data_IF_281631470615
#
_entry.id   IF_281631470615
#
_cell.length_a   1.000
_cell.length_b   1.000
_cell.length_c   1.000
_cell.angle_alpha   90.00
_cell.angle_beta   90.00
_cell.angle_gamma   90.00
#
_symmetry.space_group_name_H-M   'P 1'
#
loop_
_entity.id
_entity.type
_entity.pdbx_description
1 polymer ?
#
# COMPACT_ATOMS: atom_id res chain seq x y z
N UNK A 1 57.21 -13.44 -55.38
CA UNK A 1 56.01 -13.87 -55.20
C UNK A 1 55.43 -15.03 -55.65
N UNK A 2 55.10 -16.23 -54.97
CA UNK A 2 54.23 -16.75 -56.35
C UNK A 2 52.87 -16.70 -56.09
N UNK A 3 52.35 -16.78 -57.42
CA UNK A 3 50.39 -16.58 -57.38
C UNK A 3 49.94 -17.34 -56.47
N UNK A 4 50.02 -18.41 -55.73
CA UNK A 4 50.37 -19.09 -54.76
C UNK A 4 50.00 -18.31 -53.53
N UNK A 5 51.52 -18.01 -52.77
CA UNK A 5 51.42 -17.19 -51.89
C UNK A 5 50.55 -15.95 -51.21
N UNK A 6 50.58 -15.06 -52.35
CA UNK A 6 49.06 -14.52 -52.58
C UNK A 6 47.92 -14.49 -51.99
N UNK A 7 47.63 -15.76 -52.58
CA UNK A 7 46.52 -16.52 -52.48
C UNK A 7 46.19 -16.74 -50.95
N UNK A 8 47.11 -17.34 -50.68
CA UNK A 8 47.48 -17.97 -49.02
C UNK A 8 47.25 -16.77 -47.76
N UNK A 9 47.97 -15.90 -48.27
CA UNK A 9 48.06 -14.45 -47.25
C UNK A 9 46.84 -14.01 -47.26
N UNK A 10 46.03 -13.83 -48.49
CA UNK A 10 44.75 -12.98 -48.42
C UNK A 10 43.44 -14.11 -47.75
N UNK A 11 43.62 -15.62 -47.95
CA UNK A 11 42.68 -16.34 -47.11
C UNK A 11 43.31 -16.06 -45.42
N UNK A 12 44.32 -16.10 -45.54
CA UNK A 12 44.73 -15.79 -43.84
C UNK A 12 44.36 -14.69 -43.20
N UNK A 13 43.86 -13.81 -44.25
CA UNK A 13 43.86 -12.21 -43.78
C UNK A 13 42.24 -11.76 -43.31
N UNK A 14 41.75 -12.68 -44.25
CA UNK A 14 40.34 -12.68 -44.24
C UNK A 14 39.43 -13.91 -43.51
N UNK A 15 40.10 -15.03 -42.36
CA UNK A 15 40.25 -15.86 -41.52
C UNK A 15 39.88 -15.21 -40.02
N UNK A 16 41.25 -14.21 -40.10
CA UNK A 16 41.77 -13.31 -39.16
C UNK A 16 40.36 -11.98 -38.81
N UNK A 17 40.37 -11.40 -40.02
CA UNK A 17 39.24 -10.61 -40.32
C UNK A 17 37.64 -11.30 -39.59
N UNK A 18 37.64 -12.38 -39.56
CA UNK A 18 36.01 -13.33 -39.28
C UNK A 18 36.25 -13.63 -37.77
N UNK A 19 37.11 -14.00 -37.79
CA UNK A 19 37.97 -14.45 -36.25
C UNK A 19 37.49 -13.32 -35.57
N UNK A 20 38.21 -12.29 -35.82
CA UNK A 20 37.79 -10.51 -34.93
C UNK A 20 36.57 -10.08 -34.75
N UNK A 21 35.79 -10.22 -36.15
CA UNK A 21 34.49 -9.71 -35.89
C UNK A 21 33.62 -10.88 -35.37
N UNK A 22 33.97 -12.12 -35.10
CA UNK A 22 33.61 -13.01 -34.05
C UNK A 22 33.54 -13.10 -32.64
N UNK A 23 35.08 -12.73 -32.46
CA UNK A 23 35.39 -11.74 -30.89
C UNK A 23 34.59 -11.08 -30.57
N UNK A 24 34.37 -10.13 -31.51
CA UNK A 24 33.45 -8.55 -31.13
C UNK A 24 32.12 -9.09 -30.72
N UNK A 25 31.11 -9.40 -31.49
CA UNK A 25 29.98 -10.32 -31.40
C UNK A 25 30.02 -11.21 -29.49
N UNK A 26 30.93 -11.81 -29.11
CA UNK A 26 31.45 -12.52 -27.98
C UNK A 26 31.52 -11.58 -26.89
N UNK A 27 32.33 -10.40 -26.68
CA UNK A 27 32.55 -9.43 -25.92
C UNK A 27 30.94 -8.63 -25.14
N UNK A 28 29.93 -8.28 -26.39
CA UNK A 28 28.81 -7.77 -26.19
C UNK A 28 27.97 -8.63 -25.80
N UNK A 29 28.08 -10.27 -25.63
CA UNK A 29 27.29 -11.10 -24.78
C UNK A 29 27.99 -11.17 -23.83
N UNK A 30 28.98 -11.22 -23.69
CA UNK A 30 29.33 -11.36 -21.91
C UNK A 30 29.33 -10.00 -21.33
N UNK A 31 29.48 -8.89 -21.83
CA UNK A 31 29.42 -8.00 -21.31
C UNK A 31 27.74 -7.60 -20.68
N UNK A 32 26.61 -7.95 -21.59
CA UNK A 32 25.43 -7.65 -21.42
C UNK A 32 25.26 -9.11 -19.96
N UNK A 33 26.09 -10.50 -20.14
CA UNK A 33 25.59 -11.27 -19.21
C UNK A 33 26.20 -11.24 -18.12
N UNK A 34 27.31 -10.36 -18.01
CA UNK A 34 27.93 -9.76 -16.49
C UNK A 34 27.04 -8.94 -15.53
N UNK A 35 26.35 -7.74 -16.86
CA UNK A 35 25.86 -7.18 -16.12
C UNK A 35 24.50 -7.22 -15.28
N UNK A 36 23.66 -8.28 -15.96
CA UNK A 36 22.29 -8.91 -16.02
C UNK A 36 22.70 -9.80 -14.89
N UNK A 37 23.91 -10.72 -14.35
CA UNK A 37 24.04 -10.96 -13.21
C UNK A 37 24.23 -10.67 -12.42
N UNK A 38 24.99 -9.37 -12.11
CA UNK A 38 25.35 -8.00 -11.61
C UNK A 38 23.95 -7.52 -10.93
N UNK A 39 22.91 -6.92 -12.08
CA UNK A 39 22.09 -6.64 -11.36
C UNK A 39 20.51 -7.38 -10.90
N UNK A 40 20.59 -8.48 -11.26
CA UNK A 40 19.43 -9.33 -11.10
C UNK A 40 20.13 -9.94 -9.58
N UNK A 41 21.26 -10.50 -9.02
CA UNK A 41 22.05 -10.95 -7.86
C UNK A 41 21.69 -9.83 -6.77
N UNK A 42 21.70 -8.63 -7.35
CA UNK A 42 21.54 -7.32 -6.70
C UNK A 42 20.10 -7.28 -5.50
N UNK A 43 19.24 -7.36 -6.88
CA UNK A 43 17.81 -7.34 -6.70
C UNK A 43 17.36 -8.33 -5.72
N UNK A 44 18.02 -9.61 -5.92
CA UNK A 44 17.08 -10.30 -5.24
C UNK A 44 17.77 -10.00 -4.34
N UNK A 45 18.98 -9.61 -3.78
CA UNK A 45 19.37 -9.36 -2.55
C UNK A 45 19.09 -8.77 -1.23
N UNK A 46 18.50 -7.53 -1.85
CA UNK A 46 18.40 -6.47 -1.19
C UNK A 46 17.01 -6.37 -1.27
N UNK A 47 15.88 -6.99 -2.12
CA UNK A 47 14.58 -6.53 -2.10
C UNK A 47 13.70 -8.26 -1.89
N UNK A 48 14.12 -9.11 -2.04
CA UNK A 48 13.85 -10.54 -2.10
C UNK A 48 12.61 -10.69 -3.05
N UNK A 49 12.40 -10.08 -3.73
CA UNK A 49 11.57 -10.41 -5.30
C UNK A 49 11.53 -11.89 -5.82
N UNK A 50 11.25 -12.19 -6.24
CA UNK A 50 11.12 -13.00 -7.30
C UNK A 50 12.10 -13.15 -8.29
N UNK A 51 12.62 -14.62 -8.82
CA UNK A 51 13.63 -14.65 -9.44
C UNK A 51 13.60 -14.21 -10.70
N UNK A 52 12.11 -14.47 -11.51
CA UNK A 52 11.49 -14.42 -12.77
C UNK A 52 11.89 -12.70 -12.68
N UNK A 53 10.62 -12.08 -11.54
CA UNK A 53 10.31 -10.80 -11.88
C UNK A 53 12.05 -10.09 -11.68
N UNK A 54 13.03 -10.34 -10.92
CA UNK A 54 14.34 -10.22 -10.83
C UNK A 54 15.05 -9.88 -12.12
N UNK A 55 14.70 -10.73 -13.14
CA UNK A 55 15.57 -11.36 -14.50
C UNK A 55 14.73 -10.51 -15.01
N UNK A 56 13.59 -10.16 -15.14
CA UNK A 56 12.90 -9.66 -15.91
C UNK A 56 13.58 -7.68 -16.16
N UNK A 57 13.80 -7.20 -14.57
CA UNK A 57 14.11 -5.70 -14.90
C UNK A 57 15.95 -5.78 -15.07
N UNK A 58 16.16 -6.82 -14.58
CA UNK A 58 17.85 -7.23 -15.07
C UNK A 58 18.09 -7.08 -16.28
N UNK A 59 16.91 -8.11 -17.29
CA UNK A 59 17.09 -7.88 -18.32
C UNK A 59 17.18 -6.45 -19.48
N UNK A 60 15.91 -6.05 -19.25
CA UNK A 60 16.00 -4.85 -19.64
C UNK A 60 16.45 -3.12 -19.41
N UNK A 61 16.87 -3.34 -18.07
CA UNK A 61 17.96 -2.23 -17.41
C UNK A 61 19.70 -2.65 -17.99
N UNK A 62 20.07 -4.36 -18.24
CA UNK A 62 20.93 -4.55 -19.23
C UNK A 62 21.62 -4.28 -20.65
N UNK A 63 20.17 -4.66 -20.71
CA UNK A 63 20.08 -4.13 -22.24
C UNK A 63 20.22 -2.60 -22.83
N UNK A 64 19.46 -1.77 -21.61
CA UNK A 64 19.70 -0.14 -21.88
C UNK A 64 21.17 0.62 -21.68
N UNK A 65 21.76 -0.47 -20.83
CA UNK A 65 23.29 -0.25 -20.01
C UNK A 65 24.05 -0.50 -21.28
N UNK A 66 23.96 -2.09 -21.89
CA UNK A 66 24.85 -2.73 -22.85
C UNK A 66 24.80 -1.58 -23.62
N UNK A 67 23.51 -0.89 -24.51
CA UNK A 67 23.43 0.02 -25.57
C UNK A 67 24.42 1.28 -25.27
N UNK A 68 23.91 1.53 -23.91
CA UNK A 68 25.12 3.09 -23.75
C UNK A 68 26.16 2.99 -23.55
N UNK A 69 26.74 1.62 -23.36
CA UNK A 69 27.99 1.65 -23.23
C UNK A 69 28.66 1.28 -24.37
N UNK A 70 27.56 0.86 -25.21
CA UNK A 70 28.46 0.34 -27.27
C UNK A 70 28.06 1.72 -27.56
N UNK A 71 27.42 3.18 -27.11
CA UNK A 71 27.15 4.05 -27.91
C UNK A 71 28.72 4.66 -27.43
N UNK A 72 28.90 4.55 -26.03
CA UNK A 72 30.40 5.13 -25.89
C UNK A 72 31.79 4.45 -26.49
N UNK A 73 31.40 3.55 -26.91
CA UNK A 73 32.66 2.76 -27.18
C UNK A 73 32.92 2.72 -28.67
N UNK A 74 31.42 3.76 -29.56
CA UNK A 74 31.56 3.78 -31.12
C UNK A 74 32.85 4.80 -31.66
N UNK A 75 33.74 3.96 -32.45
CA UNK A 75 34.45 4.63 -33.13
C UNK A 75 33.55 5.20 -34.93
N UNK A 76 34.05 6.84 -34.89
CA UNK A 76 33.65 7.37 -36.17
C UNK A 76 33.58 8.60 -35.84
N UNK A 77 33.48 9.25 -37.49
CA UNK A 77 33.00 10.94 -37.33
C UNK A 77 32.53 11.17 -36.04
N UNK A 78 31.45 10.95 -36.41
CA UNK A 78 30.44 11.34 -34.81
C UNK A 78 30.84 10.98 -33.57
N UNK A 79 31.98 10.29 -33.67
CA UNK A 79 32.16 9.99 -32.08
C UNK A 79 31.79 10.75 -30.82
N UNK A 80 31.93 11.94 -30.64
CA UNK A 80 31.69 12.82 -29.60
C UNK A 80 29.95 13.27 -29.28
N UNK A 81 29.20 13.11 -30.37
CA UNK A 81 27.77 13.15 -29.91
C UNK A 81 27.40 11.83 -29.62
N UNK A 82 27.68 10.91 -30.34
CA UNK A 82 27.78 9.20 -29.52
C UNK A 82 27.77 9.12 -28.29
N UNK A 83 29.33 9.54 -27.97
CA UNK A 83 29.63 9.42 -26.60
C UNK A 83 28.56 10.25 -25.53
N UNK A 84 28.57 11.34 -26.41
CA UNK A 84 28.07 12.31 -25.24
C UNK A 84 26.04 11.75 -24.96
N UNK A 85 25.43 11.42 -25.92
CA UNK A 85 24.34 10.36 -25.98
C UNK A 85 24.30 9.67 -24.62
N UNK A 86 25.54 8.48 -25.36
CA UNK A 86 26.04 7.09 -24.33
C UNK A 86 25.60 7.93 -22.77
N UNK A 87 26.02 8.85 -22.75
CA UNK A 87 26.76 9.29 -20.83
C UNK A 87 25.09 9.91 -20.71
N UNK A 88 24.67 10.70 -21.46
CA UNK A 88 22.85 11.21 -21.01
C UNK A 88 22.52 9.81 -20.49
N UNK A 89 22.30 8.97 -21.73
CA UNK A 89 21.00 7.54 -21.33
C UNK A 89 22.11 7.03 -20.34
N UNK A 90 22.96 6.68 -20.12
CA UNK A 90 23.64 6.03 -18.71
C UNK A 90 23.61 6.90 -17.58
N UNK A 91 23.47 7.95 -17.41
CA UNK A 91 23.37 8.78 -16.11
C UNK A 91 21.76 8.49 -16.05
N UNK A 92 20.99 8.97 -17.15
CA UNK A 92 19.48 8.46 -16.39
C UNK A 92 19.02 6.87 -16.07
N UNK A 93 19.72 6.43 -16.59
CA UNK A 93 19.56 4.99 -16.03
C UNK A 93 20.17 4.39 -14.49
N UNK A 94 20.95 5.09 -14.42
CA UNK A 94 21.46 4.40 -13.07
C UNK A 94 20.96 5.62 -12.09
N UNK A 95 20.66 6.90 -12.25
CA UNK A 95 20.04 8.00 -11.54
C UNK A 95 18.49 7.23 -11.51
N UNK A 96 17.74 7.00 -12.53
CA UNK A 96 16.14 6.03 -11.99
C UNK A 96 16.55 4.51 -11.56
N UNK A 97 17.23 3.95 -11.95
CA UNK A 97 17.81 2.74 -11.02
C UNK A 97 18.16 2.48 -9.47
N UNK A 98 18.75 3.71 -9.13
CA UNK A 98 19.09 3.55 -7.91
C UNK A 98 17.68 4.76 -7.05
N UNK A 99 16.40 5.82 -7.69
CA UNK A 99 15.60 6.08 -7.02
C UNK A 99 14.61 4.98 -6.82
N UNK A 100 14.36 4.11 -7.74
CA UNK A 100 13.38 3.05 -7.93
C UNK A 100 14.24 1.60 -6.51
N UNK A 101 15.24 1.52 -6.84
CA UNK A 101 15.59 0.47 -5.63
C UNK A 101 15.64 1.16 -3.96
N UNK A 102 15.72 2.59 -3.71
CA UNK A 102 15.32 3.03 -2.57
C UNK A 102 14.05 3.22 -2.34
N UNK A 103 12.78 3.43 -3.39
CA UNK A 103 11.56 3.04 -3.12
C UNK A 103 10.93 1.84 -2.71
N UNK A 104 12.02 1.08 -3.48
CA UNK A 104 11.41 -0.52 -3.23
C UNK A 104 12.16 -1.17 -1.54
N UNK A 105 13.76 -0.66 -1.52
CA UNK A 105 14.06 -1.03 -0.23
C UNK A 105 13.30 -0.11 1.44
N UNK A 106 12.93 1.15 1.23
CA UNK A 106 12.72 2.05 2.43
C UNK A 106 11.89 1.66 3.21
N UNK A 107 10.63 1.04 2.68
CA UNK A 107 9.62 0.26 3.50
C UNK A 107 10.16 -1.42 4.08
N UNK A 108 10.70 -1.72 3.60
CA UNK A 108 11.19 -3.06 4.18
C UNK A 108 12.04 -2.88 5.77
N UNK A 109 11.23 -3.60 6.25
CA UNK A 109 11.31 -4.07 7.99
C UNK A 109 12.28 -5.10 8.42
N UNK A 110 11.89 -6.20 7.16
CA UNK A 110 13.41 -7.13 7.31
C UNK A 110 14.28 -7.34 5.61
N UNK A 111 15.13 -7.94 6.24
CA UNK A 111 15.67 -8.21 5.05
C UNK A 111 15.36 -9.87 4.16
N UNK A 112 15.85 -9.90 3.18
CA UNK A 112 15.43 -11.50 2.96
C UNK A 112 15.96 -12.64 3.15
N UNK A 113 16.87 -12.34 4.08
CA UNK A 113 17.30 -13.65 4.81
C UNK A 113 16.64 -13.25 6.58
N UNK A 114 15.59 -12.97 7.01
CA UNK A 114 15.12 -12.63 7.74
C UNK A 114 15.90 -11.83 8.98
N UNK A 115 16.69 -11.09 8.77
CA UNK A 115 17.27 -10.37 9.40
C UNK A 115 16.54 -8.74 9.67
N UNK A 116 16.82 -7.94 10.97
CA UNK A 116 15.90 -7.07 10.55
C UNK A 116 16.82 -5.69 9.80
N UNK A 117 16.31 -4.96 8.67
CA UNK A 117 16.41 -4.07 8.45
C UNK A 117 16.80 -2.43 8.61
N UNK A 118 15.34 -2.53 9.70
CA UNK A 118 15.28 -1.62 10.63
C UNK A 118 15.38 -1.92 12.18
N UNK A 119 15.77 -0.64 12.75
CA UNK A 119 15.73 -0.69 14.75
C UNK A 119 14.43 0.08 15.01
N UNK A 120 13.95 0.03 16.39
CA UNK A 120 13.33 0.22 16.77
C UNK A 120 13.12 0.67 18.49
N UNK A 121 12.95 2.01 19.13
CA UNK A 121 12.94 2.16 20.25
C UNK A 121 11.34 2.42 20.65
N UNK A 122 11.17 1.65 22.19
CA UNK A 122 10.08 2.27 22.75
C UNK A 122 10.09 3.32 23.69
N UNK A 123 8.92 4.33 23.47
CA UNK A 123 9.10 5.61 24.48
C UNK A 123 7.99 5.02 25.62
N UNK A 124 8.32 5.70 26.76
CA UNK A 124 7.79 5.54 28.06
C UNK A 124 6.20 5.23 27.51
N UNK A 125 5.78 6.06 26.94
CA UNK A 125 3.85 5.87 26.42
C UNK A 125 3.65 4.88 25.48
N UNK A 126 4.83 4.07 25.49
CA UNK A 126 4.27 3.12 24.62
C UNK A 126 4.29 2.91 23.09
N UNK A 127 4.74 4.39 22.56
CA UNK A 127 4.96 4.49 21.09
C UNK A 127 6.50 3.70 20.54
N UNK A 128 6.36 3.44 19.08
CA UNK A 128 7.71 2.41 18.65
C UNK A 128 7.86 3.67 17.79
N UNK A 129 9.25 4.07 17.59
CA UNK A 129 10.14 5.28 16.84
C UNK A 129 11.03 4.14 16.19
N UNK A 130 11.13 4.34 14.91
CA UNK A 130 12.31 3.79 14.19
C UNK A 130 13.54 4.49 14.39
N UNK A 131 14.62 3.97 14.55
CA UNK A 131 15.97 4.51 14.35
C UNK A 131 16.95 3.72 13.93
N UNK A 132 18.48 4.19 13.71
CA UNK A 132 19.27 3.64 13.32
C UNK A 132 20.27 2.11 14.07
N UNK A 133 20.02 1.36 13.61
CA UNK A 133 20.50 -0.08 14.24
C UNK A 133 22.23 0.52 14.99
N UNK A 134 22.82 1.23 13.94
CA UNK A 134 24.22 1.10 14.73
C UNK A 134 24.11 1.97 16.14
N UNK A 135 22.83 2.44 17.02
CA UNK A 135 22.80 2.76 17.76
C UNK A 135 22.47 1.88 18.98
N UNK A 136 22.67 1.95 19.86
CA UNK A 136 22.43 1.15 21.42
C UNK A 136 21.54 1.92 22.32
N UNK A 137 21.55 3.53 21.75
CA UNK A 137 20.53 4.26 22.70
C UNK A 137 20.35 4.76 21.53
N UNK A 138 18.77 5.39 21.70
CA UNK A 138 18.31 6.19 20.91
C UNK A 138 18.56 8.20 21.95
N UNK A 139 19.13 8.61 20.94
CA UNK A 139 20.20 10.25 20.83
C UNK A 139 18.80 10.74 21.78
N UNK A 140 17.81 10.90 21.17
CA UNK A 140 16.66 12.25 22.09
C UNK A 140 16.26 11.49 22.70
N UNK A 141 15.82 9.99 23.42
CA UNK A 141 15.31 9.76 24.04
C UNK A 141 15.71 8.89 25.52
N UNK A 142 16.75 8.60 25.23
CA UNK A 142 18.03 7.61 26.16
C UNK A 142 17.47 6.43 25.93
N UNK A 143 16.69 6.07 25.71
CA UNK A 143 15.52 4.70 25.50
C UNK A 143 16.77 3.46 24.71
N UNK A 144 16.34 2.58 24.84
CA UNK A 144 17.38 1.46 24.43
C UNK A 144 16.61 1.32 22.76
N UNK A 145 17.60 0.90 21.65
CA UNK A 145 17.40 0.52 20.53
C UNK A 145 17.67 -0.92 19.90
N UNK A 146 16.25 -1.57 19.91
CA UNK A 146 16.29 -2.67 19.94
C UNK A 146 15.86 -3.28 18.09
N UNK A 147 16.65 -4.23 17.55
CA UNK A 147 16.14 -4.60 16.44
C UNK A 147 14.58 -4.84 16.71
N UNK A 148 13.92 -5.07 15.25
CA UNK A 148 12.21 -5.13 14.91
C UNK A 148 12.16 -6.23 14.71
N UNK A 149 11.03 -7.43 15.99
CA UNK A 149 10.63 -8.06 14.72
C UNK A 149 9.26 -8.24 15.03
N UNK A 150 8.73 -9.66 14.53
CA UNK A 150 7.31 -9.88 13.76
C UNK A 150 6.32 -8.77 14.92
N UNK A 151 6.07 -9.30 16.26
CA UNK A 151 5.09 -8.59 17.01
C UNK A 151 5.50 -7.18 17.04
N UNK A 152 6.75 -6.55 16.75
CA UNK A 152 6.61 -4.88 17.20
C UNK A 152 5.62 -4.78 15.65
N UNK A 153 6.03 -5.14 14.55
CA UNK A 153 5.29 -4.48 13.54
C UNK A 153 4.10 -4.88 13.60
N UNK A 154 3.71 -5.89 14.12
CA UNK A 154 2.29 -5.69 14.11
C UNK A 154 1.84 -4.66 15.07
N UNK A 155 2.39 -4.51 16.04
CA UNK A 155 1.94 -3.31 17.16
C UNK A 155 2.11 -1.95 16.40
N UNK A 156 3.12 -1.99 15.82
CA UNK A 156 3.13 -0.89 14.62
C UNK A 156 2.54 -0.65 13.66
N UNK A 157 1.82 -1.38 13.03
CA UNK A 157 0.58 -0.87 11.84
C UNK A 157 -0.67 -0.91 12.91
N UNK A 158 -0.80 -1.64 13.67
CA UNK A 158 -1.94 -0.99 15.22
C UNK A 158 -1.68 0.43 15.50
N UNK A 159 -0.87 0.75 15.55
CA UNK A 159 -0.85 2.01 16.24
C UNK A 159 -0.84 3.03 15.40
N UNK A 160 -0.32 2.88 13.93
CA UNK A 160 -0.90 3.77 12.26
C UNK A 160 -2.14 3.34 12.14
N UNK A 161 -2.67 2.64 11.86
CA UNK A 161 -3.69 2.77 11.61
C UNK A 161 -4.72 3.27 12.45
N UNK A 162 -4.32 3.72 13.78
CA UNK A 162 -4.83 4.01 15.27
C UNK A 162 -5.31 3.01 15.79
N UNK A 163 -5.47 3.10 16.88
CA UNK A 163 -6.48 2.28 17.42
C UNK A 163 -7.86 2.82 17.28
N UNK A 164 -8.84 2.16 16.39
CA UNK A 164 -10.20 2.53 15.45
C UNK A 164 -10.82 3.07 16.83
N UNK A 165 -11.20 4.86 16.46
CA UNK A 165 -11.43 5.39 17.30
C UNK A 165 -12.80 4.67 17.70
N UNK A 166 -13.24 4.53 18.81
CA UNK A 166 -14.61 3.35 18.62
C UNK A 166 -15.42 4.62 18.96
N UNK A 167 -16.15 4.58 17.08
CA UNK A 167 -16.90 5.50 17.12
C UNK A 167 -18.20 4.80 17.46
N UNK A 168 -19.40 5.17 17.88
CA UNK A 168 -20.51 5.03 17.61
C UNK A 168 -21.33 4.78 16.40
N UNK A 169 -22.07 3.35 16.21
CA UNK A 169 -22.41 2.69 15.15
C UNK A 169 -23.93 2.84 14.79
N UNK A 170 -24.81 3.18 14.13
CA UNK A 170 -25.63 3.55 13.36
C UNK A 170 -26.16 2.40 12.67
N UNK A 171 -27.06 1.06 13.59
CA UNK A 171 -27.47 0.14 12.24
C UNK A 171 -28.06 0.59 11.31
N UNK A 172 -27.82 0.47 9.83
CA UNK A 172 -28.76 0.05 8.73
C UNK A 172 -29.80 -1.45 9.10
N UNK A 173 -30.87 -0.82 8.03
CA UNK A 173 -31.77 -1.94 8.38
C UNK A 173 -31.45 -3.64 7.80
N UNK A 174 -30.44 -3.43 7.05
CA UNK A 174 -29.41 -4.60 6.18
C UNK A 174 -28.41 -5.17 7.38
N UNK A 175 -28.46 -4.65 8.09
CA UNK A 175 -27.01 -4.77 8.98
C UNK A 175 -26.99 -5.95 9.78
N UNK A 176 -26.39 -7.24 9.57
CA UNK A 176 -26.00 -8.05 10.28
C UNK A 176 -25.29 -7.94 11.86
N UNK A 177 -26.15 -8.56 13.14
CA UNK A 177 -25.90 -8.37 14.29
C UNK A 177 -24.82 -9.83 14.52
N UNK A 178 -25.31 -10.95 14.16
CA UNK A 178 -24.76 -11.95 13.99
C UNK A 178 -24.08 -12.64 13.01
N UNK A 179 -22.67 -13.31 13.08
CA UNK A 179 -21.93 -14.25 12.43
C UNK A 179 -23.13 -15.31 12.28
N UNK A 180 -22.92 -16.00 11.12
CA UNK A 180 -23.56 -17.39 10.78
C UNK A 180 -23.15 -18.52 11.51
N UNK A 181 -22.18 -18.72 12.36
CA UNK A 181 -21.85 -19.33 13.68
C UNK A 181 -22.54 -18.62 14.81
N UNK A 182 -23.70 -17.99 14.73
CA UNK A 182 -23.96 -17.74 16.21
C UNK A 182 -23.47 -16.10 16.82
N UNK A 183 -22.27 -15.74 16.64
CA UNK A 183 -21.50 -15.12 17.42
C UNK A 183 -21.73 -13.67 16.67
N UNK A 184 -21.90 -12.62 18.23
CA UNK A 184 -21.72 -11.38 18.04
C UNK A 184 -20.76 -10.35 17.21
N UNK A 185 -21.53 -9.85 16.16
CA UNK A 185 -20.98 -8.94 15.71
C UNK A 185 -20.52 -7.51 15.65
N UNK A 186 -21.52 -7.21 16.78
CA UNK A 186 -21.74 -6.03 17.40
C UNK A 186 -21.91 -5.97 18.49
N UNK A 187 -21.11 -5.23 19.50
CA UNK A 187 -21.01 -4.75 21.22
C UNK A 187 -22.14 -3.72 21.00
N UNK A 188 -22.73 -2.95 22.36
CA UNK A 188 -23.41 -1.92 22.77
C UNK A 188 -22.90 -1.85 24.19
N UNK A 189 -22.99 -0.49 24.42
CA UNK A 189 -23.87 0.00 26.13
C UNK A 189 -25.38 0.58 26.24
N UNK A 190 -25.49 0.14 27.40
CA UNK A 190 -27.09 0.94 27.47
C UNK A 190 -27.23 1.95 28.45
N UNK A 191 -27.26 2.73 28.14
CA UNK A 191 -27.72 4.33 28.83
C UNK A 191 -28.91 4.12 30.10
N UNK A 192 -28.32 4.83 30.92
CA UNK A 192 -29.55 4.60 32.20
C UNK A 192 -30.58 5.05 31.98
N UNK A 193 -30.92 5.74 30.52
CA UNK A 193 -32.43 6.84 29.76
C UNK A 193 -33.04 5.12 29.54
N UNK A 194 -32.19 4.05 28.79
CA UNK A 194 -32.34 3.26 27.99
C UNK A 194 -32.28 3.33 26.38
N UNK A 195 -31.42 4.07 26.54
CA UNK A 195 -30.96 4.34 25.12
C UNK A 195 -29.81 3.26 25.05
N UNK A 196 -29.58 3.15 23.45
CA UNK A 196 -28.47 1.79 23.34
C UNK A 196 -28.12 2.63 22.06
N UNK A 197 -26.67 2.32 22.32
CA UNK A 197 -25.73 2.89 21.20
C UNK A 197 -24.59 1.54 21.12
N UNK A 198 -24.05 1.66 19.71
CA UNK A 198 -23.64 0.55 18.68
C UNK A 198 -22.52 0.85 18.66
N UNK A 199 -21.63 -0.35 18.93
CA UNK A 199 -20.15 -0.64 18.37
C UNK A 199 -19.91 -1.19 17.39
N UNK A 200 -18.39 -1.08 16.51
CA UNK A 200 -18.63 -2.74 15.58
C UNK A 200 -17.44 -3.19 16.13
N UNK A 201 -17.06 -3.44 17.34
CA UNK A 201 -15.58 -4.04 17.99
C UNK A 201 -16.13 -3.70 19.48
N UNK A 202 -15.19 -5.42 20.04
CA UNK A 202 -15.28 -4.65 21.49
C UNK A 202 -14.41 -3.76 22.30
N UNK A 203 -14.63 -4.07 23.35
CA UNK A 203 -14.16 -3.06 24.27
C UNK A 203 -14.58 -2.10 25.42
N UNK A 204 -13.77 -1.04 25.56
CA UNK A 204 -14.85 -0.01 26.51
C UNK A 204 -15.29 1.20 25.92
N UNK A 205 -16.05 1.48 26.35
CA UNK A 205 -16.83 3.05 25.73
C UNK A 205 -15.95 4.57 25.77
N UNK A 206 -15.35 4.83 25.02
CA UNK A 206 -14.64 5.99 24.47
C UNK A 206 -14.62 7.31 25.65
N UNK A 207 -16.01 7.55 25.53
CA UNK A 207 -16.34 8.44 27.03
C UNK A 207 -16.21 8.03 28.63
N UNK A 208 -16.89 6.95 28.73
CA UNK A 208 -17.60 6.37 29.80
C UNK A 208 -16.68 5.32 30.83
N UNK A 209 -15.16 4.83 29.49
CA UNK A 209 -14.29 3.68 29.98
C UNK A 209 -15.39 2.59 30.41
N UNK A 210 -16.38 2.23 30.56
CA UNK A 210 -17.45 1.35 30.85
C UNK A 210 -17.10 0.05 29.81
N UNK A 211 -17.11 -1.30 29.76
CA UNK A 211 -16.84 -2.17 29.01
C UNK A 211 -18.19 -2.36 28.49
N UNK A 212 -17.95 -3.03 27.31
CA UNK A 212 -19.39 -2.87 26.01
C UNK A 212 -19.20 -4.49 26.34
N UNK A 213 -20.87 -4.39 26.24
CA UNK A 213 -21.55 -6.04 26.04
C UNK A 213 -21.50 -6.19 24.68
N UNK A 214 -21.58 -7.78 24.53
CA UNK A 214 -21.64 -8.37 23.45
C UNK A 214 -23.39 -8.20 22.87
N UNK A 215 -23.80 -7.64 21.88
CA UNK A 215 -25.14 -7.91 21.59
C UNK A 215 -25.76 -9.42 21.71
N UNK A 216 -26.94 -9.48 21.98
CA UNK A 216 -28.06 -10.57 22.46
C UNK A 216 -29.36 -10.08 21.06
N UNK A 217 -30.07 -11.42 21.28
CA UNK A 217 -31.29 -11.37 20.60
C UNK A 217 -32.19 -10.47 21.01
N UNK A 218 -31.87 -10.19 22.53
CA UNK A 218 -32.57 -9.69 23.31
C UNK A 218 -32.94 -7.93 22.84
N UNK A 219 -31.59 -7.45 22.76
CA UNK A 219 -30.85 -6.15 22.37
C UNK A 219 -31.36 -5.81 21.20
N UNK A 220 -31.39 -6.60 19.92
CA UNK A 220 -31.75 -6.49 18.83
C UNK A 220 -33.24 -5.99 18.36
N UNK A 221 -33.71 -7.04 19.64
CA UNK A 221 -35.35 -6.78 19.32
C UNK A 221 -36.09 -5.67 19.74
N UNK A 222 -35.22 -5.24 21.21
CA UNK A 222 -35.67 -4.08 21.45
C UNK A 222 -35.49 -2.83 20.77
N UNK A 223 -34.08 -3.12 20.13
CA UNK A 223 -33.72 -1.86 19.24
C UNK A 223 -34.80 -1.65 18.08
N UNK A 224 -35.21 -2.93 17.35
CA UNK A 224 -35.64 -2.68 16.13
C UNK A 224 -37.37 -2.39 16.56
N UNK A 225 -38.05 -2.93 17.64
CA UNK A 225 -39.19 -2.28 18.44
C UNK A 225 -38.91 -0.66 18.66
N UNK A 226 -37.94 -0.10 19.18
CA UNK A 226 -37.58 0.97 19.53
C UNK A 226 -37.71 2.18 18.43
N UNK A 227 -37.27 1.68 17.15
CA UNK A 227 -37.32 2.21 15.94
C UNK A 227 -38.39 2.25 15.48
N UNK A 228 -39.17 1.68 14.76
CA UNK A 228 -40.60 1.35 14.34
C UNK A 228 -41.72 2.22 15.54
N UNK A 229 -41.47 2.06 16.58
CA UNK A 229 -42.06 3.13 17.57
C UNK A 229 -41.83 4.84 17.33
N UNK A 230 -40.77 4.79 17.30
CA UNK A 230 -40.23 6.44 16.35
C UNK A 230 -40.37 6.67 15.08
N UNK A 231 -40.50 5.38 14.18
CA UNK A 231 -41.14 5.63 12.80
C UNK A 231 -42.70 6.09 12.99
N UNK A 232 -43.17 5.47 13.86
CA UNK A 232 -45.09 5.42 13.40
C UNK A 232 -45.64 6.58 14.36
N UNK A 233 -44.77 6.80 15.00
CA UNK A 233 -44.66 8.76 15.23
C UNK A 233 -44.59 9.82 14.82
N UNK A 234 -43.62 9.59 13.73
CA UNK A 234 -43.64 10.03 12.44
C UNK A 234 -44.72 10.27 11.37
N UNK A 235 -44.85 8.79 11.33
CA UNK A 235 -46.03 8.25 9.97
C UNK A 235 -47.57 8.97 10.73
N UNK A 236 -47.84 9.02 12.22
CA UNK A 236 -49.13 9.35 12.77
C UNK A 236 -49.16 11.03 12.09
N UNK A 237 -48.32 11.71 12.31
CA UNK A 237 -47.99 13.05 12.27
C UNK A 237 -48.31 13.37 10.26
N UNK A 238 -48.16 12.36 9.74
CA UNK A 238 -47.48 13.03 7.90
C UNK A 238 -49.01 11.75 7.55
N UNK A 239 -49.95 11.75 7.48
CA UNK A 239 -50.51 12.18 5.93
C UNK A 239 -52.02 12.31 6.39
N UNK A 240 -53.19 11.74 6.98
CA UNK A 240 -54.56 12.30 6.92
C UNK A 240 -55.54 12.69 8.32
N UNK A 241 -54.68 13.20 9.23
CA UNK A 241 -55.70 13.63 10.20
C UNK A 241 -55.49 15.48 10.34
N UNK A 242 -54.57 16.12 9.85
CA UNK A 242 -54.03 17.25 9.80
C UNK A 242 -55.09 18.03 8.73
N UNK A 243 -55.40 17.30 7.73
CA UNK A 243 -56.54 18.43 6.62
C UNK A 243 -58.05 17.79 6.95
N UNK A 244 -58.20 16.68 7.62
CA UNK A 244 -59.85 17.12 8.18
C UNK A 244 -59.99 18.15 9.38
N UNK A 245 -59.42 18.18 10.53
CA UNK A 245 -59.46 19.65 11.43
C UNK A 245 -59.76 20.33 10.34
N UNK A 246 -59.18 20.84 9.84
CA UNK A 246 -58.63 22.20 8.66
C UNK A 246 -60.01 22.24 8.02
N UNK A 247 -60.60 21.12 7.29
CA UNK A 247 -61.96 21.11 6.42
C UNK A 247 -63.12 21.16 7.02
N UNK A 248 -63.37 20.56 8.43
CA UNK A 248 -64.14 20.92 9.33
C UNK A 248 -64.47 22.39 10.07
N UNK A 249 -63.30 22.69 9.96
CA UNK A 249 -63.40 24.23 10.48
C UNK A 249 -64.22 25.26 8.94
N UNK A 250 -63.58 24.92 8.25
CA UNK A 250 -63.85 25.82 6.84
C UNK A 250 -64.85 26.00 6.46
N UNK A 251 -65.79 24.45 6.62
CA UNK A 251 -67.10 24.20 6.33
C UNK A 251 -68.26 25.29 7.33
N UNK A 252 -67.34 25.54 7.96
CA UNK A 252 -68.73 25.76 9.29
C UNK A 252 -68.58 27.35 9.19
N UNK A 253 -68.10 28.13 8.75
CA UNK A 253 -67.50 29.24 8.76
C UNK A 253 -68.34 30.01 6.63
N UNK A 254 -69.55 29.66 6.52
CA UNK A 254 -70.31 30.41 5.46
C UNK A 254 -71.03 31.35 6.22
N UNK A 255 -71.29 32.82 6.35
CA UNK A 255 -72.27 33.82 6.32
C UNK A 255 -73.09 33.83 5.60
N UNK A 256 -74.47 34.36 6.14
CA UNK A 256 -75.66 34.09 5.44
C UNK A 256 -76.05 35.28 5.06
N UNK A 257 -75.70 34.89 3.56
CA UNK A 257 -76.40 36.27 3.16
C UNK A 257 -77.80 36.76 2.94
N UNK A 258 -77.98 37.67 3.99
CA UNK A 258 -79.55 38.46 3.63
C UNK A 258 -80.17 39.28 2.73
N UNK A 259 -80.48 38.45 1.71
CA UNK A 259 -81.54 39.16 0.33
C UNK A 259 -82.65 40.32 1.19
N UNK A 260 -82.17 41.45 1.07
CA UNK A 260 -83.46 42.45 1.07
C UNK A 260 -83.60 42.80 -0.18
#
# INVERSE_FOLDING_TARGET
MTRKQTVLTIIGIALLILILFALWGVKEFFTFKWIFSLITDKVIAETGVDIWIARAIAGFVGLLLTYAIFLMLSWGKSRSVKVSIGLALLSVIVIGFSITMYQMTKDQMFKPDGTPAKCYTRLSDGEIVFADCNWKVHKTFGTPVLPVTEDVIRQYQVQQKGIPKMTPLTPSQDMRFFSYDGKPLVWYYQHPDGRIEFFGSPGRHPQLNTVLAPVDSQIVSQYLQYREKGNNDMVILSSDNALKGLRDDLDSWKPKVRQK
#
